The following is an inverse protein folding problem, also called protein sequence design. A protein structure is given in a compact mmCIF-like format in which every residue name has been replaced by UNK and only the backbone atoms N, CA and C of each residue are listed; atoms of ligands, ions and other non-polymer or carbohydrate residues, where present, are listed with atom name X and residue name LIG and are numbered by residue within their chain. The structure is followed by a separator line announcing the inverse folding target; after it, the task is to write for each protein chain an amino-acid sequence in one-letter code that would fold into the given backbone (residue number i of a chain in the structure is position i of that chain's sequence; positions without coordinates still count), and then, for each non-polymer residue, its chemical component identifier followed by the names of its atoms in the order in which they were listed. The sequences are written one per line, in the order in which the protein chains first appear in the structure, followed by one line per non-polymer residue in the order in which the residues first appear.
data_IF_397313189404
#
_entry.id   IF_397313189404
#
_cell.length_a   1.000
_cell.length_b   1.000
_cell.length_c   1.000
_cell.angle_alpha   90.00
_cell.angle_beta   90.00
_cell.angle_gamma   90.00
#
_symmetry.space_group_name_H-M   'P 1'
#
loop_
_entity.id
_entity.type
_entity.pdbx_description
1 polymer ?
#
# COMPACT_ATOMS: atom_id res chain seq x y z
N UNK A 1 51.21 -8.06 20.71
CA UNK A 1 50.95 -8.76 19.68
C UNK A 1 49.55 -8.62 19.06
N UNK A 2 49.05 -8.29 17.64
CA UNK A 2 48.10 -8.14 17.04
C UNK A 2 47.20 -10.02 17.03
N UNK A 3 45.80 -9.84 17.24
CA UNK A 3 44.44 -10.65 16.24
C UNK A 3 43.41 -9.71 16.49
N UNK A 4 43.58 -9.11 15.47
CA UNK A 4 42.21 -8.66 14.66
C UNK A 4 41.28 -9.86 14.25
N UNK A 5 40.21 -10.28 14.25
CA UNK A 5 39.30 -10.87 13.07
C UNK A 5 37.96 -10.31 13.44
N UNK A 6 37.18 -9.64 12.73
CA UNK A 6 35.98 -9.21 12.45
C UNK A 6 35.10 -10.50 11.94
N UNK A 7 33.75 -10.89 12.40
CA UNK A 7 32.50 -11.45 12.09
C UNK A 7 31.14 -10.83 12.12
N UNK A 8 31.16 -9.95 11.56
CA UNK A 8 29.81 -9.48 10.89
C UNK A 8 28.97 -10.39 10.49
N UNK A 9 28.17 -11.11 11.20
CA UNK A 9 26.93 -11.70 10.86
C UNK A 9 26.03 -11.19 9.57
N UNK A 10 26.28 -11.09 8.44
CA UNK A 10 25.33 -11.41 7.04
C UNK A 10 24.00 -11.46 7.43
N UNK A 11 22.98 -11.24 8.22
CA UNK A 11 21.60 -11.86 8.69
C UNK A 11 21.28 -11.53 6.68
N UNK A 12 21.37 -12.70 5.71
CA UNK A 12 20.30 -12.70 4.65
C UNK A 12 18.88 -12.68 5.24
N UNK A 13 18.37 -11.91 5.11
CA UNK A 13 16.93 -11.84 5.17
C UNK A 13 16.46 -12.37 3.47
N UNK A 14 16.04 -13.69 3.81
CA UNK A 14 15.18 -14.91 3.18
C UNK A 14 14.11 -14.38 3.42
N UNK A 15 13.53 -13.42 2.72
CA UNK A 15 11.58 -13.39 2.52
C UNK A 15 11.26 -14.38 1.14
N UNK A 16 11.50 -15.46 1.17
CA UNK A 16 10.63 -15.92 0.22
C UNK A 16 9.11 -16.62 0.77
N UNK A 17 8.53 -15.86 0.85
CA UNK A 17 7.14 -15.77 0.77
C UNK A 17 6.45 -16.11 -0.26
N UNK A 18 6.09 -17.22 -1.17
CA UNK A 18 5.27 -17.69 -1.95
C UNK A 18 4.05 -16.82 -1.68
N UNK A 19 3.32 -15.57 -1.48
CA UNK A 19 2.14 -15.39 -1.37
C UNK A 19 1.23 -15.55 -2.99
N UNK A 20 0.67 -16.39 -3.27
CA UNK A 20 -0.11 -16.35 -4.49
C UNK A 20 -0.92 -14.76 -4.72
N UNK A 21 -0.74 -14.20 -5.91
CA UNK A 21 -1.01 -13.26 -6.40
C UNK A 21 -2.68 -13.12 -6.68
N UNK A 22 -3.75 -13.19 -5.44
CA UNK A 22 -4.80 -13.17 -5.64
C UNK A 22 -5.57 -11.32 -6.17
N UNK A 23 -5.76 -11.57 -7.48
CA UNK A 23 -6.25 -10.45 -8.10
C UNK A 23 -7.75 -10.37 -7.36
N UNK A 24 -7.31 -9.40 -6.33
CA UNK A 24 -8.68 -9.02 -6.11
C UNK A 24 -9.80 -8.09 -7.18
N UNK A 25 -11.03 -8.55 -7.42
CA UNK A 25 -11.84 -7.51 -8.45
C UNK A 25 -12.07 -6.34 -7.34
N UNK A 26 -12.29 -5.42 -8.55
CA UNK A 26 -12.28 -3.72 -7.70
C UNK A 26 -14.17 -3.55 -7.21
N UNK A 27 -14.12 -3.62 -5.46
CA UNK A 27 -15.40 -3.55 -5.11
C UNK A 27 -16.10 -2.09 -5.63
N UNK A 28 -17.36 -1.75 -6.09
CA UNK A 28 -17.32 -0.71 -6.09
C UNK A 28 -18.60 -0.10 -4.96
N UNK A 29 -17.70 0.80 -4.13
CA UNK A 29 -18.21 1.56 -3.43
C UNK A 29 -19.59 2.50 -3.23
N UNK A 30 -20.20 2.64 -1.85
CA UNK A 30 -21.60 2.99 -2.28
C UNK A 30 -21.04 4.64 -2.28
N UNK A 31 -21.99 5.06 -3.27
CA UNK A 31 -22.23 7.07 -3.36
C UNK A 31 -22.83 7.00 -2.06
N UNK A 32 -21.59 8.11 -1.16
CA UNK A 32 -21.81 8.46 0.52
C UNK A 32 -21.11 9.86 0.52
N UNK A 33 -21.73 10.91 1.05
CA UNK A 33 -21.31 11.49 1.73
C UNK A 33 -19.79 11.42 2.73
N UNK A 34 -19.74 9.75 2.73
CA UNK A 34 -18.68 9.47 3.45
C UNK A 34 -17.20 9.58 3.24
N UNK A 35 -15.96 10.94 3.83
CA UNK A 35 -14.98 10.79 3.29
C UNK A 35 -14.15 9.54 3.37
N UNK A 36 -14.47 8.49 4.16
CA UNK A 36 -13.41 7.36 3.56
C UNK A 36 -13.64 6.73 2.73
N UNK A 37 -15.14 6.67 2.42
CA UNK A 37 -15.35 5.72 1.29
C UNK A 37 -14.86 6.88 0.08
N UNK A 38 -15.34 7.77 -0.21
CA UNK A 38 -14.49 8.84 -1.30
C UNK A 38 -12.88 8.54 -1.30
N UNK A 39 -12.35 8.86 -0.37
CA UNK A 39 -10.75 8.72 -0.10
C UNK A 39 -10.61 6.96 -0.75
N UNK A 40 -11.00 6.15 -0.21
CA UNK A 40 -10.45 4.93 -0.88
C UNK A 40 -11.42 4.59 -2.45
N UNK A 41 -11.69 5.38 -2.60
CA UNK A 41 -12.89 5.69 -4.42
C UNK A 41 -11.94 5.96 -5.03
N UNK A 42 -11.11 7.22 -5.13
CA UNK A 42 -9.74 7.83 -5.53
C UNK A 42 -8.76 6.70 -5.22
N UNK A 43 -8.52 6.15 -4.51
CA UNK A 43 -7.02 5.24 -4.00
C UNK A 43 -7.05 4.29 -4.71
N UNK A 44 -8.48 3.50 -4.96
CA UNK A 44 -8.59 2.32 -5.42
C UNK A 44 -8.50 2.62 -7.17
N UNK A 45 -9.04 3.51 -7.49
CA UNK A 45 -8.34 4.23 -8.76
C UNK A 45 -7.41 4.30 -9.20
N UNK A 46 -6.54 4.98 -8.26
CA UNK A 46 -5.61 5.70 -8.89
C UNK A 46 -4.02 4.24 -8.93
N UNK A 47 -5.10 3.34 -7.94
CA UNK A 47 -3.79 1.37 -7.83
C UNK A 47 -4.33 0.80 -8.78
N UNK A 48 -5.46 1.09 -9.45
CA UNK A 48 -6.38 0.14 -10.71
C UNK A 48 -5.51 1.16 -12.19
N UNK A 49 -5.14 2.14 -11.84
CA UNK A 49 -4.89 2.76 -13.13
C UNK A 49 -3.02 2.50 -13.21
N UNK A 50 -2.44 2.98 -12.16
CA UNK A 50 -0.90 2.77 -11.91
C UNK A 50 -0.52 1.20 -12.36
N UNK A 51 -1.50 0.31 -12.14
CA UNK A 51 -1.39 -1.33 -12.37
C UNK A 51 -1.15 -1.48 -14.09
N UNK A 52 -2.39 -0.85 -14.63
CA UNK A 52 -2.53 -0.79 -16.05
C UNK A 52 -1.03 -0.39 -16.74
N UNK A 53 -0.59 1.18 -16.43
CA UNK A 53 -0.07 1.85 -17.10
C UNK A 53 1.48 0.87 -16.44
N UNK A 54 1.67 0.33 -15.85
CA UNK A 54 2.83 -0.77 -15.49
C UNK A 54 2.31 -1.79 -16.06
N UNK A 55 1.48 -2.96 -16.42
CA UNK A 55 1.23 -3.66 -17.14
C UNK A 55 1.60 -3.26 -18.86
N UNK A 56 0.83 -1.92 -19.11
CA UNK A 56 0.85 -2.07 -20.58
C UNK A 56 2.19 -1.04 -20.97
N UNK A 57 3.32 -0.67 -20.21
CA UNK A 57 4.48 -0.09 -20.53
C UNK A 57 5.08 -0.31 -21.96
N UNK A 58 5.03 -1.07 -22.40
CA UNK A 58 6.00 -1.66 -24.11
C UNK A 58 4.93 -1.20 -24.84
N UNK A 59 3.75 -0.49 -24.72
CA UNK A 59 2.99 -0.19 -26.03
C UNK A 59 2.51 1.40 -25.73
N UNK A 60 3.24 2.22 -24.68
CA UNK A 60 2.90 3.69 -24.43
C UNK A 60 4.48 4.02 -24.90
N UNK A 61 4.56 5.85 -24.91
CA UNK A 61 5.40 6.36 -25.04
C UNK A 61 6.31 6.58 -23.45
N UNK A 62 7.43 6.75 -23.82
CA UNK A 62 8.08 7.04 -22.67
C UNK A 62 7.97 7.95 -21.77
N UNK A 63 7.82 9.24 -22.56
CA UNK A 63 7.21 10.41 -21.75
C UNK A 63 5.62 10.42 -21.48
N UNK A 64 4.91 9.67 -21.87
CA UNK A 64 3.03 9.82 -21.85
C UNK A 64 3.14 8.78 -20.34
N UNK A 65 3.87 7.53 -20.48
CA UNK A 65 4.29 6.70 -19.07
C UNK A 65 4.71 7.41 -18.12
N UNK A 66 5.88 7.57 -18.21
CA UNK A 66 6.64 8.61 -16.75
C UNK A 66 5.39 9.51 -16.59
N UNK A 67 4.72 10.47 -16.98
CA UNK A 67 3.74 11.85 -16.25
C UNK A 67 2.49 10.94 -15.66
N UNK A 68 1.95 9.51 -16.54
CA UNK A 68 0.96 9.16 -15.60
C UNK A 68 1.27 8.84 -14.48
N UNK A 69 2.46 7.71 -14.45
CA UNK A 69 3.28 6.80 -13.26
C UNK A 69 3.20 7.83 -11.98
N UNK A 70 3.58 9.14 -12.55
CA UNK A 70 3.86 9.52 -11.61
C UNK A 70 2.43 10.53 -10.68
N UNK A 71 1.74 10.41 -12.12
CA UNK A 71 0.54 11.29 -11.40
C UNK A 71 -0.03 10.21 -10.55
N UNK A 72 -0.29 8.96 -10.96
CA UNK A 72 -1.20 7.71 -10.16
C UNK A 72 -0.51 7.53 -8.71
N UNK A 73 1.17 7.85 -9.15
CA UNK A 73 1.81 7.38 -7.45
C UNK A 73 1.57 8.71 -6.55
N UNK A 74 1.65 9.94 -7.08
CA UNK A 74 0.90 10.68 -5.95
C UNK A 74 0.13 11.20 -5.53
N UNK A 75 -1.17 10.43 -6.84
CA UNK A 75 -2.47 10.45 -5.93
C UNK A 75 -2.65 9.29 -5.01
N UNK A 76 -1.81 8.16 -4.88
CA UNK A 76 -2.31 6.85 -3.93
C UNK A 76 -1.58 7.58 -2.87
N UNK A 77 -0.34 7.83 -3.09
CA UNK A 77 0.44 8.55 -1.47
C UNK A 77 -0.38 10.17 -1.00
N UNK A 78 -1.11 10.66 -1.44
CA UNK A 78 -1.79 11.60 -1.01
C UNK A 78 -3.17 10.78 -0.44
N UNK A 79 -3.71 9.89 -0.89
CA UNK A 79 -5.31 9.59 -1.33
C UNK A 79 -4.88 8.21 0.22
N UNK A 80 -3.88 7.57 0.26
CA UNK A 80 -3.28 6.98 1.52
C UNK A 80 -2.71 7.80 2.58
N UNK A 81 -2.21 8.89 2.55
CA UNK A 81 -2.04 9.99 4.31
C UNK A 81 -3.17 9.97 4.65
N UNK A 82 -3.93 10.83 3.43
CA UNK A 82 -5.31 11.03 4.16
C UNK A 82 -6.15 10.18 5.08
N UNK A 83 -6.18 8.83 4.20
CA UNK A 83 -7.21 7.89 4.56
C UNK A 83 -6.19 7.51 6.06
N UNK A 84 -5.02 7.40 6.00
CA UNK A 84 -4.37 6.70 7.53
C UNK A 84 -3.84 8.47 8.62
N UNK A 85 -4.54 9.73 8.47
CA UNK A 85 -4.45 10.36 9.12
C UNK A 85 -6.11 10.36 9.48
N UNK A 86 -6.78 9.89 9.23
CA UNK A 86 -8.19 9.86 9.48
C UNK A 86 -9.02 8.61 10.05
N UNK A 87 -7.80 7.90 10.00
CA UNK A 87 -8.07 6.15 10.90
C UNK A 87 -6.67 5.93 12.05
N UNK A 88 -5.72 6.44 11.78
CA UNK A 88 -4.81 6.21 12.56
C UNK A 88 -4.64 6.30 14.59
N UNK A 89 -5.66 7.13 14.30
CA UNK A 89 -5.97 7.57 16.53
C UNK A 89 -6.28 6.18 17.12
N UNK A 90 -7.43 5.36 16.53
CA UNK A 90 -7.80 4.26 16.87
C UNK A 90 -7.31 2.97 16.55
N UNK A 91 -6.59 2.97 15.31
CA UNK A 91 -5.59 1.98 15.17
C UNK A 91 -4.34 1.64 16.04
N UNK A 92 -3.64 2.85 15.86
CA UNK A 92 -2.66 3.14 17.07
C UNK A 92 -2.61 2.33 18.31
N UNK A 93 -4.14 1.93 18.73
CA UNK A 93 -4.17 1.12 20.33
C UNK A 93 -4.55 -0.60 19.73
N UNK A 94 -4.85 -0.16 18.68
CA UNK A 94 -5.01 -1.96 18.31
C UNK A 94 -3.87 -2.89 17.58
N UNK A 95 -2.81 -1.44 16.61
CA UNK A 95 -1.78 -2.22 15.73
C UNK A 95 -0.58 -1.55 15.91
N UNK A 96 -0.19 -0.81 16.86
CA UNK A 96 0.69 -0.05 17.19
C UNK A 96 2.06 0.21 16.59
N UNK A 97 2.86 -1.26 16.48
CA UNK A 97 4.12 -1.09 15.14
C UNK A 97 3.64 -1.41 13.98
N UNK A 98 2.17 -2.05 13.45
CA UNK A 98 1.81 -1.28 11.97
C UNK A 98 1.89 -0.44 11.85
N UNK A 99 1.16 0.54 12.61
CA UNK A 99 0.85 2.06 12.52
C UNK A 99 1.74 2.69 11.96
N UNK A 100 3.56 2.58 13.11
CA UNK A 100 4.71 3.17 12.96
C UNK A 100 4.78 2.96 11.33
N UNK A 101 5.45 1.15 11.04
CA UNK A 101 5.72 0.89 10.23
C UNK A 101 5.16 1.81 8.70
N UNK A 102 3.22 2.13 8.79
CA UNK A 102 3.14 2.61 8.03
C UNK A 102 3.17 4.25 8.02
N UNK A 103 3.36 4.87 9.31
CA UNK A 103 4.05 6.21 9.35
C UNK A 103 5.15 6.38 8.60
N UNK A 104 6.09 5.66 8.51
CA UNK A 104 7.48 5.80 8.55
C UNK A 104 7.56 5.56 7.00
N UNK A 105 6.84 4.57 6.08
CA UNK A 105 6.09 4.11 4.65
C UNK A 105 5.81 5.68 3.64
N UNK A 106 4.71 6.19 4.56
CA UNK A 106 4.00 7.38 4.07
C UNK A 106 5.49 8.74 4.36
N UNK A 107 5.92 9.02 5.47
CA UNK A 107 6.33 10.11 5.49
C UNK A 107 8.21 10.19 5.94
N UNK A 108 8.45 9.01 5.82
CA UNK A 108 10.03 9.01 6.20
C UNK A 108 10.36 8.38 4.66
N UNK A 109 10.32 9.49 3.67
CA UNK A 109 11.23 8.88 2.55
C UNK A 109 12.62 9.23 2.09
N UNK A 110 12.73 8.42 1.56
CA UNK A 110 14.70 7.77 1.00
C UNK A 110 14.81 8.23 -0.30
N UNK A 111 15.63 9.41 -0.74
CA UNK A 111 15.83 10.30 -1.13
C UNK A 111 16.86 9.32 -2.49
N UNK A 112 16.56 9.19 -3.63
CA UNK A 112 16.89 8.55 -4.49
C UNK A 112 15.86 7.13 -4.85
N UNK A 113 15.38 6.60 -4.42
CA UNK A 113 14.35 5.35 -4.43
C UNK A 113 13.12 5.82 -5.47
N UNK A 114 13.19 4.68 -6.34
CA UNK A 114 12.75 4.47 -7.52
C UNK A 114 11.40 4.43 -7.31
N UNK A 115 10.07 5.59 -7.64
CA UNK A 115 8.88 6.14 -8.13
C UNK A 115 8.41 4.45 -7.99
N UNK A 116 8.48 4.26 -8.88
CA UNK A 116 7.73 2.78 -9.19
C UNK A 116 7.33 1.54 -7.88
N UNK A 117 9.11 1.53 -7.37
CA UNK A 117 9.11 0.61 -6.82
C UNK A 117 8.59 0.67 -5.43
N UNK A 118 9.03 2.61 -4.72
CA UNK A 118 8.47 3.05 -3.78
C UNK A 118 6.84 2.89 -3.88
N UNK A 119 6.09 2.96 -5.07
CA UNK A 119 4.58 2.83 -5.14
C UNK A 119 3.92 1.79 -5.30
N UNK A 120 4.90 0.54 -5.73
CA UNK A 120 4.31 -1.13 -5.29
C UNK A 120 4.39 -1.70 -3.79
N UNK A 121 5.38 -0.84 -2.92
CA UNK A 121 5.67 -1.40 -1.75
C UNK A 121 4.43 -0.67 -1.05
N UNK A 122 3.81 0.58 -1.89
CA UNK A 122 2.62 1.57 -1.09
C UNK A 122 1.64 0.79 -1.23
N UNK A 123 1.22 0.03 -2.44
CA UNK A 123 0.42 -0.48 -2.76
C UNK A 123 -0.20 -1.86 -1.69
N UNK A 124 0.93 -2.34 -1.37
CA UNK A 124 1.19 -3.33 -0.91
C UNK A 124 0.52 -3.22 0.68
N UNK A 125 1.28 -1.86 1.37
CA UNK A 125 0.77 -1.81 2.67
C UNK A 125 -0.34 -1.06 2.72
N UNK A 126 -1.26 -0.59 1.41
CA UNK A 126 -2.38 -0.46 1.51
C UNK A 126 -3.08 -1.21 1.78
N UNK A 127 -2.99 -2.68 0.90
CA UNK A 127 -3.98 -3.75 0.90
C UNK A 127 -3.94 -4.22 2.16
N UNK A 128 -2.87 -4.31 3.67
CA UNK A 128 -3.02 -4.60 4.80
C UNK A 128 -3.69 -3.88 5.56
N UNK A 129 -3.53 -2.17 5.43
CA UNK A 129 -4.23 -1.18 5.61
C UNK A 129 -6.02 -1.44 5.81
N UNK A 130 -6.13 -2.04 4.40
CA UNK A 130 -7.86 -1.95 4.22
C UNK A 130 -8.19 -3.77 4.92
N UNK A 131 -7.45 -3.98 4.88
CA UNK A 131 -7.78 -5.38 5.98
C UNK A 131 -7.73 -4.52 7.77
N UNK A 132 -6.98 -4.12 8.01
CA UNK A 132 -7.50 -3.75 9.39
C UNK A 132 -8.47 -2.76 9.53
N UNK A 133 -8.94 -1.90 8.24
CA UNK A 133 -10.11 -1.43 8.35
C UNK A 133 -10.89 -1.92 8.74
N UNK A 134 -11.15 -2.87 7.67
CA UNK A 134 -12.41 -3.87 7.57
C UNK A 134 -12.71 -4.35 8.86
N UNK A 135 -11.56 -5.05 9.97
CA UNK A 135 -11.20 -5.64 11.19
C UNK A 135 -11.85 -4.85 11.83
N UNK A 136 -11.52 -3.36 11.82
CA UNK A 136 -12.06 -2.98 13.34
C UNK A 136 -13.62 -1.94 12.67
N UNK A 137 -14.11 -2.29 11.74
CA UNK A 137 -15.62 -2.04 11.28
C UNK A 137 -15.55 -0.68 10.44
N UNK A 138 -14.35 0.14 10.47
CA UNK A 138 -14.70 1.36 9.45
C UNK A 138 -15.55 1.51 8.38
N UNK A 139 -15.35 -0.21 7.56
CA UNK A 139 -16.26 -0.43 6.34
C UNK A 139 -17.19 -1.42 6.26
N UNK A 140 -17.99 -0.99 7.24
CA UNK A 140 -19.24 -2.55 7.48
C UNK A 140 -19.58 -3.17 6.34
N UNK A 141 -19.86 -2.05 5.08
CA UNK A 141 -20.51 -2.40 3.96
C UNK A 141 -19.93 -3.07 3.26
N UNK A 142 -18.58 -3.61 3.22
CA UNK A 142 -17.60 -4.31 2.39
C UNK A 142 -17.28 -5.76 2.88
N UNK A 143 -18.60 -5.73 3.76
CA UNK A 143 -18.35 -7.46 4.57
C UNK A 143 -18.69 -8.51 3.27
N UNK A 144 -18.54 -8.53 1.96
CA UNK A 144 -18.87 -9.66 1.24
C UNK A 144 -17.84 -9.26 -0.04
N UNK A 145 -16.62 -10.36 0.54
CA UNK A 145 -15.82 -10.81 -0.54
C UNK A 145 -14.57 -11.74 -0.08
N UNK A 146 -13.55 -11.47 0.84
CA UNK A 146 -12.90 -12.37 1.76
C UNK A 146 -13.27 -13.72 1.86
N UNK A 147 -13.02 -14.70 1.28
CA UNK A 147 -13.10 -15.76 1.83
C UNK A 147 -12.44 -16.16 3.17
N UNK A 148 -13.16 -16.39 4.50
CA UNK A 148 -13.02 -16.79 5.71
C UNK A 148 -12.62 -18.16 5.43
N UNK A 149 -11.00 -18.04 5.56
CA UNK A 149 -10.52 -19.31 5.58
C UNK A 149 -10.44 -19.37 7.44
N UNK A 150 -11.15 -20.61 7.78
CA UNK A 150 -11.53 -20.74 8.66
C UNK A 150 -10.23 -21.27 9.00
N UNK A 151 -10.20 -21.33 10.45
CA UNK A 151 -8.52 -21.45 10.91
C UNK A 151 -9.51 -22.49 12.20
#
# INVERSE_FOLDING_TARGET
MDRDTTRDQNIKENETFDGDCLDLPDIPLPETDNVLYSILNSLNQNIADFHTFVKFNPYLSEEHLNVELLKRSMGIHRDFAALFLHTKEELVFTYPEFIEKTEKLLFKGNVGTDCIKYTHKLCRAISDYKIALHREGYLPDLRRQLPLVDL
#
